data_IF_116166045860
#
_entry.id   IF_116166045860
#
_cell.length_a   1.000
_cell.length_b   1.000
_cell.length_c   1.000
_cell.angle_alpha   90.00
_cell.angle_beta   90.00
_cell.angle_gamma   90.00
#
_symmetry.space_group_name_H-M   'P 1'
#
loop_
_entity.id
_entity.type
_entity.pdbx_description
1 polymer ?
#
# COMPACT_ATOMS: atom_id res chain seq x y z
N UNK A 1 -18.35 -21.83 -8.82
CA UNK A 1 -17.66 -20.48 -7.55
C UNK A 1 -16.40 -20.44 -7.18
N UNK A 2 -15.58 -19.94 -6.99
CA UNK A 2 -14.58 -19.68 -6.21
C UNK A 2 -14.68 -19.26 -4.92
N UNK A 3 -14.20 -19.84 -3.89
CA UNK A 3 -14.43 -20.08 -2.65
C UNK A 3 -14.59 -18.19 -2.27
N UNK A 4 -14.61 -17.12 -1.85
CA UNK A 4 -14.41 -16.58 -1.24
C UNK A 4 -13.52 -16.27 -0.18
N UNK A 5 -12.40 -16.03 -0.29
CA UNK A 5 -11.17 -15.89 1.33
C UNK A 5 -11.75 -16.17 2.54
N UNK A 6 -12.00 -17.61 3.35
CA UNK A 6 -12.02 -17.09 4.65
C UNK A 6 -11.20 -16.92 5.23
N UNK A 7 -11.53 -15.77 6.06
CA UNK A 7 -10.49 -14.90 6.83
C UNK A 7 -10.35 -15.34 7.87
N UNK A 8 -11.15 -15.81 9.14
CA UNK A 8 -10.96 -16.89 9.80
C UNK A 8 -9.87 -18.24 9.90
N UNK A 9 -9.45 -18.60 8.89
CA UNK A 9 -8.23 -19.36 8.91
C UNK A 9 -7.40 -19.08 7.51
N UNK A 10 -6.98 -17.44 7.58
CA UNK A 10 -6.03 -16.72 6.82
C UNK A 10 -5.50 -15.94 7.27
N UNK A 11 -4.26 -16.30 7.97
CA UNK A 11 -3.28 -15.06 8.54
C UNK A 11 -3.03 -14.07 7.90
N UNK A 12 -3.42 -13.01 8.22
CA UNK A 12 -3.35 -11.80 7.84
C UNK A 12 -1.89 -11.21 8.26
N UNK A 13 -1.16 -10.29 7.34
CA UNK A 13 -0.11 -9.58 8.06
C UNK A 13 0.20 -8.49 7.95
N UNK A 14 -0.10 -6.86 8.52
CA UNK A 14 -0.42 -5.89 8.02
C UNK A 14 1.13 -5.19 8.48
N UNK A 15 2.09 -4.84 7.34
CA UNK A 15 3.09 -4.14 7.84
C UNK A 15 3.45 -2.33 7.84
N UNK A 16 3.09 -2.37 8.99
CA UNK A 16 3.31 -0.67 9.37
C UNK A 16 1.95 -0.35 10.53
N UNK A 17 1.45 -1.62 11.25
CA UNK A 17 -0.15 -1.95 12.13
C UNK A 17 -0.27 -0.70 13.69
N UNK A 18 1.02 -0.11 14.33
CA UNK A 18 0.90 0.37 14.97
C UNK A 18 0.02 1.83 15.15
N UNK A 19 -0.15 2.54 14.23
CA UNK A 19 -1.24 3.84 14.35
C UNK A 19 -1.87 3.85 12.63
N UNK A 20 -2.94 4.83 12.82
CA UNK A 20 -3.51 5.75 11.61
C UNK A 20 -4.47 4.28 10.97
N UNK A 21 -3.63 4.21 9.57
CA UNK A 21 -4.83 3.75 8.70
C UNK A 21 -3.72 2.13 8.99
N UNK A 22 -2.81 2.20 9.14
CA UNK A 22 -2.14 0.34 9.60
C UNK A 22 -3.33 0.22 10.75
N UNK A 23 -3.44 0.79 12.00
CA UNK A 23 -3.83 0.05 12.99
C UNK A 23 -5.45 0.20 12.72
N UNK A 24 -6.12 0.66 11.85
CA UNK A 24 -7.86 0.32 11.50
C UNK A 24 -7.61 -0.94 10.77
N UNK A 25 -6.49 -1.13 9.53
CA UNK A 25 -6.70 -2.15 8.78
C UNK A 25 -6.62 -3.51 9.73
N UNK A 26 -5.28 -3.67 10.44
CA UNK A 26 -5.31 -4.74 11.64
C UNK A 26 -6.58 -4.69 11.99
N UNK A 27 -6.86 -3.96 12.94
CA UNK A 27 -8.20 -4.10 13.65
C UNK A 27 -9.14 -4.76 12.87
N UNK A 28 -9.85 -4.14 11.64
CA UNK A 28 -10.95 -4.13 10.75
C UNK A 28 -10.70 -5.74 10.67
N UNK A 29 -9.39 -6.16 10.34
CA UNK A 29 -9.28 -8.02 10.15
C UNK A 29 -9.67 -8.59 10.92
N UNK A 30 -8.91 -7.94 12.75
CA UNK A 30 -9.30 -9.06 13.44
C UNK A 30 -10.98 -8.90 13.83
N UNK A 31 -11.46 -7.90 13.92
CA UNK A 31 -12.69 -7.90 13.84
C UNK A 31 -13.44 -9.47 12.86
N UNK A 32 -13.37 -9.13 11.64
CA UNK A 32 -13.42 -10.52 10.56
C UNK A 32 -13.34 -11.27 10.68
N UNK A 33 -12.56 -11.61 11.92
CA UNK A 33 -12.13 -13.29 12.35
C UNK A 33 -10.76 -13.57 12.30
N UNK A 34 -9.62 -12.76 11.54
CA UNK A 34 -8.68 -13.20 10.95
C UNK A 34 -7.75 -13.21 11.78
N UNK A 35 -7.00 -13.82 12.47
CA UNK A 35 -5.29 -14.09 12.90
C UNK A 35 -4.64 -12.97 11.67
N UNK A 36 -4.30 -12.09 12.90
CA UNK A 36 -3.68 -10.83 12.29
C UNK A 36 -2.15 -10.36 13.08
N UNK A 37 -1.06 -10.61 12.11
CA UNK A 37 0.27 -9.84 12.05
C UNK A 37 0.71 -8.81 12.09
N UNK A 38 0.83 -7.97 13.46
CA UNK A 38 0.87 -6.71 13.40
C UNK A 38 2.17 -6.15 13.25
N UNK A 39 2.66 -6.12 12.18
CA UNK A 39 4.27 -5.34 12.22
C UNK A 39 4.86 -4.13 12.45
N UNK A 40 5.25 -3.69 13.26
CA UNK A 40 5.96 -2.51 13.39
C UNK A 40 7.06 -2.06 14.12
N UNK A 41 7.89 -1.13 14.37
CA UNK A 41 8.95 -0.71 15.42
C UNK A 41 8.55 -0.67 17.05
N UNK A 42 7.52 0.70 16.97
CA UNK A 42 6.95 0.76 18.34
C UNK A 42 6.22 -0.86 18.93
N UNK A 43 6.86 -1.31 19.70
CA UNK A 43 6.95 -2.35 20.67
C UNK A 43 5.57 -1.85 21.59
N UNK A 44 5.18 -1.06 22.62
CA UNK A 44 4.30 -0.08 23.38
C UNK A 44 2.87 0.01 22.05
N UNK A 45 3.09 0.67 21.16
CA UNK A 45 1.56 0.83 20.28
C UNK A 45 1.26 -0.71 20.03
N UNK A 46 1.83 -1.52 19.30
CA UNK A 46 1.51 -3.22 18.84
C UNK A 46 1.05 -3.51 20.45
N UNK A 47 1.68 -3.35 21.59
CA UNK A 47 1.34 -4.41 23.08
C UNK A 47 -0.10 -3.28 22.77
N UNK A 48 -0.22 -1.90 22.73
CA UNK A 48 -1.84 -1.47 22.53
C UNK A 48 -2.61 -1.87 22.25
N UNK A 49 -2.40 -1.78 20.87
CA UNK A 49 -3.70 -2.56 20.12
C UNK A 49 -3.25 -4.30 20.56
N UNK A 50 -2.90 -4.92 20.74
CA UNK A 50 -3.24 -5.95 20.78
C UNK A 50 -4.13 -6.34 22.16
N UNK A 51 -3.84 -6.03 23.28
CA UNK A 51 -4.38 -5.44 24.38
C UNK A 51 -6.14 -4.73 23.94
N UNK A 52 -5.69 -4.41 23.07
CA UNK A 52 -7.30 -3.43 22.87
C UNK A 52 -8.52 -4.59 21.83
N UNK A 53 -8.01 -5.32 20.69
CA UNK A 53 -8.09 -5.76 20.09
C UNK A 53 -7.86 -7.60 19.99
N UNK A 54 -8.51 -8.58 20.40
CA UNK A 54 -8.56 -10.01 20.26
C UNK A 54 -7.96 -10.46 18.54
N UNK A 55 -7.11 -11.02 18.84
CA UNK A 55 -6.51 -11.78 17.73
C UNK A 55 -5.59 -11.35 16.65
N UNK A 56 -4.88 -9.81 17.03
CA UNK A 56 -3.70 -9.25 17.29
C UNK A 56 -2.42 -10.22 17.43
N UNK A 57 -1.67 -10.24 16.95
CA UNK A 57 0.12 -10.67 17.21
C UNK A 57 1.13 -9.62 17.08
N UNK A 58 1.44 -9.31 18.04
CA UNK A 58 2.62 -8.12 17.82
C UNK A 58 3.96 -8.71 17.30
N UNK A 59 4.63 -7.96 16.32
CA UNK A 59 5.73 -8.48 15.50
C UNK A 59 6.51 -7.02 15.57
N UNK A 60 7.44 -6.98 16.11
CA UNK A 60 8.33 -5.62 16.37
C UNK A 60 9.37 -6.13 15.38
N UNK A 61 9.41 -4.76 14.75
CA UNK A 61 10.46 -4.92 13.29
C UNK A 61 10.38 -3.74 12.67
N UNK A 62 11.59 -3.61 12.11
CA UNK A 62 12.10 -2.64 11.03
C UNK A 62 11.30 -3.16 10.05
N UNK A 63 10.39 -2.69 9.02
CA UNK A 63 10.34 -3.06 7.42
C UNK A 63 10.71 -2.82 6.46
N UNK A 64 11.72 -1.89 6.96
CA UNK A 64 12.41 -1.49 5.85
C UNK A 64 14.13 -2.32 5.97
N UNK A 65 14.12 -3.02 6.82
CA UNK A 65 15.48 -3.89 6.94
C UNK A 65 15.17 -5.58 5.91
N UNK A 66 16.15 -5.29 5.01
CA UNK A 66 15.92 -6.57 3.70
C UNK A 66 15.49 -7.44 4.67
N UNK A 67 16.11 -8.09 5.22
CA UNK A 67 15.99 -9.34 6.01
C UNK A 67 14.69 -9.85 6.75
N UNK A 68 13.95 -8.69 7.61
CA UNK A 68 12.63 -8.68 7.90
C UNK A 68 11.53 -9.26 7.07
N UNK A 69 11.76 -8.96 6.02
CA UNK A 69 10.53 -9.72 4.92
C UNK A 69 10.43 -10.97 4.60
N UNK A 70 11.77 -11.61 4.16
CA UNK A 70 11.93 -13.31 4.51
C UNK A 70 11.72 -13.57 5.25
N UNK A 71 12.17 -13.25 6.43
CA UNK A 71 11.88 -14.05 7.76
C UNK A 71 10.51 -14.00 8.25
N UNK A 72 9.99 -12.73 8.02
CA UNK A 72 8.16 -13.04 8.72
C UNK A 72 7.17 -13.72 7.77
N UNK A 73 7.49 -13.44 6.22
CA UNK A 73 7.13 -14.22 5.26
C UNK A 73 6.68 -15.75 5.57
N UNK A 74 8.08 -16.06 5.52
CA UNK A 74 8.94 -17.40 5.72
C UNK A 74 7.80 -17.93 7.48
N UNK A 75 8.38 -17.25 8.69
CA UNK A 75 7.57 -17.50 9.86
C UNK A 75 6.40 -18.11 9.81
N UNK A 76 4.89 -16.84 9.30
CA UNK A 76 3.91 -16.59 9.42
C UNK A 76 2.97 -17.59 8.01
N UNK A 77 3.87 -17.51 6.95
CA UNK A 77 3.24 -17.83 5.64
C UNK A 77 2.00 -17.20 5.38
N UNK A 78 2.06 -15.78 5.23
CA UNK A 78 0.34 -15.32 5.57
C UNK A 78 -0.37 -15.19 4.16
N UNK A 79 -1.51 -15.22 3.96
CA UNK A 79 -2.54 -15.15 3.04
C UNK A 79 -3.06 -14.17 2.60
N UNK A 80 -2.56 -13.09 3.62
CA UNK A 80 -2.71 -11.80 3.10
C UNK A 80 -1.86 -10.95 3.62
N UNK A 81 -1.53 -10.04 2.70
CA UNK A 81 -0.09 -8.90 2.84
C UNK A 81 -0.43 -7.44 2.81
N UNK A 82 -0.54 -6.71 3.45
CA UNK A 82 -1.35 -5.48 3.72
C UNK A 82 -0.07 -4.44 3.99
N UNK A 83 0.73 -3.67 2.98
CA UNK A 83 2.24 -2.86 3.17
C UNK A 83 1.53 -1.46 3.30
N UNK A 84 1.21 -0.73 4.39
CA UNK A 84 0.77 0.35 4.81
C UNK A 84 1.84 1.58 5.15
N UNK A 85 3.08 0.81 5.73
CA UNK A 85 4.48 1.63 6.66
C UNK A 85 4.48 2.36 5.53
N UNK A 86 4.63 3.85 6.40
CA UNK A 86 5.81 5.03 5.64
C UNK A 86 6.14 5.93 6.36
N UNK A 87 6.99 6.59 6.31
CA UNK A 87 7.42 8.39 6.32
C UNK A 87 6.54 9.62 5.92
N UNK A 88 5.92 10.03 7.34
CA UNK A 88 5.38 11.47 7.24
C UNK A 88 6.60 12.29 6.01
N UNK A 89 6.01 12.75 5.30
CA UNK A 89 6.41 13.59 4.34
C UNK A 89 6.54 14.90 5.25
N UNK A 90 7.72 15.90 4.28
CA UNK A 90 7.96 17.13 4.94
C UNK A 90 7.27 18.16 3.49
N UNK A 91 5.98 18.99 4.47
CA UNK A 91 5.05 19.64 3.59
C UNK A 91 5.65 20.93 3.38
N UNK A 92 6.53 21.19 1.98
CA UNK A 92 7.18 23.07 1.91
C UNK A 92 7.12 22.60 0.15
N UNK A 93 6.97 23.65 -0.17
CA UNK A 93 7.18 24.20 -1.59
C UNK A 93 8.53 23.09 -2.24
N UNK A 94 8.68 22.81 -3.65
CA UNK A 94 9.61 22.30 -4.13
C UNK A 94 11.13 22.97 -3.69
N UNK A 95 10.95 23.91 -3.96
CA UNK A 95 12.08 24.42 -3.72
C UNK A 95 13.19 24.64 -2.37
N UNK A 96 12.20 24.63 -1.43
CA UNK A 96 13.03 24.64 -0.27
C UNK A 96 13.22 22.76 0.50
N UNK A 97 13.27 22.12 -0.36
CA UNK A 97 13.53 20.66 -0.16
C UNK A 97 15.00 20.91 -0.16
N UNK A 98 15.60 20.13 0.48
CA UNK A 98 16.76 19.03 0.12
C UNK A 98 16.53 18.22 -0.59
N UNK A 99 17.73 17.22 -1.32
CA UNK A 99 17.31 16.00 -1.64
C UNK A 99 16.81 14.66 -0.40
N UNK A 100 17.66 15.00 0.67
CA UNK A 100 17.64 14.33 1.92
C UNK A 100 15.82 14.21 2.06
N UNK A 101 14.99 15.48 2.12
CA UNK A 101 14.17 15.82 2.77
C UNK A 101 13.00 15.77 1.44
N UNK A 102 13.52 15.56 -0.08
CA UNK A 102 12.69 15.26 -0.92
C UNK A 102 12.60 13.49 -1.24
N UNK A 103 13.75 13.24 -1.05
CA UNK A 103 13.84 11.67 -1.00
C UNK A 103 13.16 10.58 0.30
N UNK A 104 12.88 11.25 1.17
CA UNK A 104 12.36 10.65 3.10
C UNK A 104 11.46 9.43 2.60
N UNK A 105 10.41 9.76 1.98
CA UNK A 105 9.64 8.68 1.36
C UNK A 105 10.13 7.01 0.29
N UNK A 106 10.83 7.88 -0.43
CA UNK A 106 11.53 7.16 -1.41
C UNK A 106 12.90 5.67 -0.74
N UNK A 107 13.11 6.33 0.22
CA UNK A 107 14.31 5.52 1.93
C UNK A 107 13.28 4.71 2.39
N UNK A 108 12.13 4.99 2.87
CA UNK A 108 11.04 4.11 3.24
C UNK A 108 10.65 3.65 2.26
N UNK A 109 9.33 4.10 2.07
CA UNK A 109 7.84 3.46 1.38
C UNK A 109 8.36 2.92 0.02
N UNK A 110 9.08 3.51 0.03
CA UNK A 110 9.80 2.57 -1.81
C UNK A 110 10.20 1.44 -1.05
N UNK A 111 11.40 1.80 -0.44
CA UNK A 111 12.10 0.34 -0.23
C UNK A 111 11.42 -0.41 0.72
N UNK A 112 10.91 -0.43 1.72
CA UNK A 112 9.68 -1.09 2.13
C UNK A 112 8.76 -2.03 0.95
N UNK A 113 8.29 -1.66 0.25
CA UNK A 113 7.22 -2.13 -0.61
C UNK A 113 7.79 -2.63 -1.47
N UNK A 114 9.39 -2.74 -1.73
CA UNK A 114 10.26 -2.89 -2.89
C UNK A 114 10.88 -4.85 -2.17
N UNK A 115 11.23 -4.39 -0.73
CA UNK A 115 11.87 -5.99 -0.07
C UNK A 115 10.36 -7.02 0.70
N UNK A 116 9.27 -6.40 0.45
CA UNK A 116 8.22 -7.44 0.65
C UNK A 116 7.74 -7.49 -0.64
N UNK A 117 7.42 -6.71 -1.36
CA UNK A 117 7.12 -7.62 -2.60
C UNK A 117 8.23 -8.53 -3.46
N UNK A 118 9.27 -8.50 -3.47
CA UNK A 118 10.13 -9.12 -3.94
C UNK A 118 10.26 -10.35 -2.88
N UNK A 119 10.20 -10.53 -1.80
CA UNK A 119 10.20 -11.52 -0.66
C UNK A 119 8.72 -12.29 -1.25
N UNK A 120 7.99 -11.78 -1.11
CA UNK A 120 6.44 -12.73 -1.78
C UNK A 120 6.77 -13.02 -2.96
N UNK A 121 7.55 -13.27 -3.99
CA UNK A 121 7.63 -13.67 -5.37
C UNK A 121 8.96 -14.53 -5.55
N UNK A 122 10.29 -14.09 -4.65
CA UNK A 122 11.18 -14.97 -4.53
C UNK A 122 10.61 -16.60 -3.67
N UNK A 123 10.41 -15.95 -2.70
CA UNK A 123 9.71 -17.47 -2.23
C UNK A 123 8.13 -17.24 -2.11
N UNK A 124 7.64 -17.64 -3.33
CA UNK A 124 6.39 -17.38 -3.63
C UNK A 124 5.37 -17.67 -2.51
N UNK A 125 4.43 -16.60 -2.27
CA UNK A 125 3.26 -17.16 -1.35
C UNK A 125 2.41 -17.87 -1.60
N UNK A 126 1.49 -18.70 -0.87
CA UNK A 126 0.85 -19.94 -0.95
C UNK A 126 0.19 -19.22 -2.03
N UNK A 127 -0.65 -20.08 -3.37
CA UNK A 127 -1.82 -19.83 -4.17
C UNK A 127 -2.57 -19.69 -3.94
N UNK A 128 -3.57 -18.38 -4.28
CA UNK A 128 -4.60 -17.82 -3.69
C UNK A 128 -4.51 -16.44 -2.64
N UNK A 129 -3.02 -16.68 -2.41
CA UNK A 129 -2.47 -15.70 -1.41
C UNK A 129 -2.69 -13.81 -2.12
N UNK A 130 -2.81 -13.19 -1.57
CA UNK A 130 -3.27 -11.83 -1.67
C UNK A 130 -2.29 -10.29 -1.14
N UNK A 131 -1.41 -9.70 -1.84
CA UNK A 131 -0.48 -8.48 -1.45
C UNK A 131 -1.31 -7.37 -1.82
N UNK A 132 -1.84 -6.55 -0.92
CA UNK A 132 -2.02 -4.96 -1.00
C UNK A 132 -1.25 -3.98 -0.29
N UNK A 133 -0.89 -3.35 -1.31
CA UNK A 133 -0.24 -2.04 -1.37
C UNK A 133 -0.90 -0.45 -1.09
N UNK A 134 -0.80 -0.40 0.04
CA UNK A 134 -1.46 1.10 0.65
C UNK A 134 -0.48 2.37 -0.22
N UNK A 135 -0.79 3.14 -1.50
CA UNK A 135 -0.01 4.29 -1.78
C UNK A 135 -1.10 5.51 -1.42
N UNK A 136 -1.58 6.25 -2.47
CA UNK A 136 -1.84 7.51 -1.94
C UNK A 136 -2.85 7.76 -3.80
N UNK A 137 -3.90 8.66 -3.08
CA UNK A 137 -4.50 9.64 -4.24
C UNK A 137 -3.72 10.39 -4.82
N UNK A 138 -2.45 10.99 -3.78
CA UNK A 138 -1.83 11.73 -4.88
C UNK A 138 -0.94 11.24 -5.52
N UNK A 139 -0.76 9.89 -5.36
CA UNK A 139 -0.34 9.38 -7.02
C UNK A 139 -0.95 9.07 -8.23
N UNK A 140 -2.14 9.69 -7.86
CA UNK A 140 -3.38 9.76 -8.95
C UNK A 140 -3.03 10.80 -10.02
N UNK A 141 -2.69 11.94 -9.77
CA UNK A 141 -2.72 13.14 -10.05
C UNK A 141 -1.47 13.92 -10.63
N UNK A 142 -1.63 14.87 -11.67
CA UNK A 142 -0.45 15.28 -12.20
C UNK A 142 0.85 15.98 -11.71
N UNK A 143 0.27 16.25 -9.85
CA UNK A 143 1.57 16.88 -9.16
C UNK A 143 0.45 16.69 -7.95
N UNK A 144 1.41 16.73 -6.45
CA UNK A 144 0.91 17.38 -5.64
C UNK A 144 1.82 18.49 -4.40
N UNK A 145 1.11 19.68 -5.02
CA UNK A 145 1.65 20.75 -4.02
C UNK A 145 2.07 20.33 -2.84
N UNK A 146 3.30 20.68 -2.51
CA UNK A 146 3.70 20.49 -0.77
C UNK A 146 4.54 19.13 -0.25
N UNK A 147 4.04 18.23 -1.25
CA UNK A 147 3.99 16.75 -0.80
C UNK A 147 5.94 15.99 -1.11
N UNK A 148 6.45 17.04 -1.45
CA UNK A 148 8.01 16.54 -1.57
C UNK A 148 8.03 15.37 -2.59
N UNK A 149 8.98 14.52 -2.31
CA UNK A 149 8.62 13.14 -3.11
C UNK A 149 7.61 12.43 -2.43
N UNK A 150 6.77 12.62 -1.93
CA UNK A 150 5.75 11.98 -1.25
C UNK A 150 5.01 11.01 -2.31
N UNK A 151 4.53 12.04 -3.34
CA UNK A 151 3.49 11.18 -4.45
C UNK A 151 4.30 10.17 -5.16
N UNK A 152 5.85 11.10 -5.55
CA UNK A 152 6.57 10.20 -6.68
C UNK A 152 6.80 8.79 -5.85
N UNK A 153 6.90 8.70 -4.50
CA UNK A 153 6.99 7.52 -4.17
C UNK A 153 5.88 6.62 -3.82
N UNK A 154 4.70 7.24 -3.61
CA UNK A 154 3.50 6.64 -3.49
C UNK A 154 3.05 6.11 -4.97
N UNK A 155 3.17 6.73 -5.86
CA UNK A 155 3.53 6.71 -7.72
C UNK A 155 3.97 5.29 -7.91
N UNK A 156 5.43 5.33 -7.19
CA UNK A 156 6.38 3.89 -7.83
C UNK A 156 5.79 2.76 -6.93
N UNK A 157 5.03 3.18 -5.23
CA UNK A 157 4.78 2.21 -4.95
C UNK A 157 3.66 1.43 -5.74
N UNK A 158 2.56 1.98 -6.43
CA UNK A 158 1.57 1.60 -7.47
C UNK A 158 2.39 0.58 -8.62
N UNK A 159 3.31 1.51 -9.20
CA UNK A 159 4.00 0.70 -9.78
C UNK A 159 4.77 -0.15 -10.13
N UNK A 160 5.41 -0.83 -8.62
CA UNK A 160 6.21 -2.33 -7.95
C UNK A 160 4.74 -3.00 -7.86
N UNK A 161 3.49 -2.47 -7.63
CA UNK A 161 2.61 -3.66 -7.36
C UNK A 161 2.08 -3.89 -8.52
N UNK A 162 2.02 -3.53 -9.71
CA UNK A 162 1.60 -3.81 -10.72
C UNK A 162 2.51 -4.76 -11.84
N UNK A 163 3.83 -4.09 -11.48
CA UNK A 163 4.99 -4.79 -12.28
C UNK A 163 4.93 -6.68 -11.30
N UNK A 164 4.97 -6.45 -10.30
CA UNK A 164 4.50 -7.87 -8.99
C UNK A 164 4.00 -8.47 -10.03
N UNK A 165 2.38 -7.79 -10.46
CA UNK A 165 1.16 -8.84 -11.07
C UNK A 165 1.63 -9.72 -12.25
N UNK A 166 2.29 -8.37 -13.36
CA UNK A 166 3.06 -8.93 -14.35
C UNK A 166 3.51 -10.06 -14.36
N UNK A 167 4.93 -10.01 -13.63
CA UNK A 167 6.12 -11.25 -13.11
C UNK A 167 5.25 -12.33 -12.12
N UNK A 168 3.94 -12.46 -11.37
CA UNK A 168 3.49 -13.54 -10.44
C UNK A 168 2.52 -14.30 -11.95
N UNK A 169 2.12 -13.52 -12.85
CA UNK A 169 1.22 -14.06 -14.14
C UNK A 169 2.16 -14.68 -14.96
N UNK A 170 3.23 -14.35 -15.50
CA UNK A 170 4.17 -14.80 -15.96
C UNK A 170 4.82 -16.00 -15.62
N UNK A 171 5.33 -16.02 -14.02
CA UNK A 171 5.38 -17.49 -13.54
C UNK A 171 4.56 -18.44 -13.01
N UNK A 172 3.11 -17.81 -13.38
CA UNK A 172 1.98 -18.81 -13.11
C UNK A 172 2.14 -19.03 -11.29
N UNK A 173 1.99 -17.99 -10.86
CA UNK A 173 1.81 -17.84 -9.26
C UNK A 173 0.40 -17.23 -9.65
N UNK A 174 -0.51 -17.93 -8.73
CA UNK A 174 -1.65 -17.56 -8.14
C UNK A 174 -1.75 -16.34 -7.34
N UNK A 175 -1.07 -15.88 -6.82
CA UNK A 175 -0.71 -14.50 -6.10
C UNK A 175 -1.25 -13.46 -6.69
N UNK A 176 -2.36 -12.61 -6.21
CA UNK A 176 -2.20 -11.32 -6.33
C UNK A 176 -2.01 -9.66 -5.98
N UNK A 177 -1.56 -9.15 -6.63
CA UNK A 177 -0.86 -7.76 -6.39
C UNK A 177 -1.79 -7.04 -6.20
N UNK A 178 -2.47 -5.88 -5.64
CA UNK A 178 -3.17 -4.70 -6.13
C UNK A 178 -2.76 -3.89 -4.85
N UNK A 179 -2.87 -2.24 -6.10
CA UNK A 179 -2.39 -1.54 -5.12
C UNK A 179 -4.01 -0.35 -4.52
N UNK A 180 -3.66 -0.03 -3.22
CA UNK A 180 -4.83 0.95 -2.61
C UNK A 180 -4.89 2.39 -2.48
N UNK A 181 -5.38 3.33 -3.22
CA UNK A 181 -5.32 4.76 -3.42
C UNK A 181 -6.24 5.48 -2.67
N UNK A 182 -5.87 5.54 -1.15
CA UNK A 182 -7.19 6.52 -0.19
C UNK A 182 -7.12 7.70 -0.85
N UNK A 183 -8.14 8.62 -1.29
CA UNK A 183 -8.13 9.59 -1.86
C UNK A 183 -9.26 10.79 -0.95
N UNK A 184 -8.87 11.38 -0.07
CA UNK A 184 -9.78 12.02 0.64
C UNK A 184 -8.62 12.54 1.62
N UNK A 185 -8.71 13.76 2.79
CA UNK A 185 -8.39 13.85 3.75
C UNK A 185 -8.40 12.64 4.90
N UNK A 186 -7.09 12.49 6.14
CA UNK A 186 -7.27 11.63 6.58
C UNK A 186 -6.56 12.42 8.00
N UNK A 187 -7.12 13.20 8.71
CA UNK A 187 -7.03 14.55 9.75
C UNK A 187 -6.64 13.73 10.82
N UNK A 188 -7.68 12.67 11.28
CA UNK A 188 -6.82 11.67 12.34
C UNK A 188 -5.84 10.51 12.77
N UNK A 189 -4.81 11.04 11.67
CA UNK A 189 -4.00 10.32 11.46
C UNK A 189 -2.49 10.91 11.35
N UNK A 190 -1.50 10.57 11.52
CA UNK A 190 -0.27 11.31 12.18
C UNK A 190 0.66 11.70 11.02
N UNK A 191 -0.15 11.26 9.60
CA UNK A 191 0.36 11.71 8.12
C UNK A 191 -0.31 12.58 7.79
N UNK A 192 -2.13 12.66 8.16
CA UNK A 192 -2.74 13.30 7.06
C UNK A 192 -3.09 14.36 8.30
N UNK A 193 -2.77 14.85 9.05
CA UNK A 193 -2.79 16.14 10.18
C UNK A 193 -1.92 16.94 9.78
N UNK A 194 -0.68 16.93 9.38
CA UNK A 194 0.55 17.61 9.10
C UNK A 194 0.04 18.11 7.31
N UNK A 195 -0.24 17.35 6.85
CA UNK A 195 -0.59 17.48 5.24
C UNK A 195 -1.84 18.92 5.36
N UNK A 196 -2.84 18.45 6.29
CA UNK A 196 -4.21 19.57 6.53
C UNK A 196 -3.68 21.08 6.94
N UNK A 197 -3.02 20.71 8.21
CA UNK A 197 -2.20 21.86 8.32
C UNK A 197 -1.32 22.74 7.49
N UNK A 198 -0.63 22.25 6.66
CA UNK A 198 0.27 22.72 5.42
C UNK A 198 -0.51 23.43 4.54
N UNK A 199 -1.46 22.15 3.78
CA UNK A 199 -2.05 22.89 2.95
C UNK A 199 -3.40 24.43 3.34
N UNK A 200 -3.81 24.24 4.61
CA UNK A 200 -4.50 24.81 4.85
C UNK A 200 -3.98 26.69 4.80
N UNK A 201 -2.95 26.58 5.57
CA UNK A 201 -1.73 27.65 5.68
C UNK A 201 -1.52 28.41 4.18
N UNK A 202 -1.19 27.20 3.43
CA UNK A 202 -0.88 27.61 1.82
C UNK A 202 -2.02 28.21 1.19
N UNK A 203 -3.39 27.58 1.43
CA UNK A 203 -4.60 28.14 1.08
C UNK A 203 -5.48 29.68 1.53
N UNK A 204 -4.50 29.97 3.06
CA UNK A 204 -4.54 31.38 3.39
C UNK A 204 -5.97 31.32 4.11
N UNK A 205 -6.62 29.67 4.75
CA UNK A 205 -7.20 29.31 5.54
C UNK A 205 -7.25 29.05 6.83
N UNK A 206 -7.98 28.54 7.95
CA UNK A 206 -7.74 27.33 9.04
C UNK A 206 -8.13 26.18 8.46
N UNK A 207 -7.43 25.61 9.59
CA UNK A 207 -7.98 23.90 9.39
C UNK A 207 -9.26 23.88 8.91
N UNK A 208 -10.06 24.24 9.79
CA UNK A 208 -11.53 23.94 9.68
C UNK A 208 -12.30 24.24 8.22
N UNK A 209 -12.19 25.62 7.98
CA UNK A 209 -12.49 26.13 6.38
C UNK A 209 -12.05 25.10 5.65
N UNK A 210 -10.67 24.88 5.32
CA UNK A 210 -10.28 23.83 4.92
C UNK A 210 -10.79 22.69 4.51
N UNK A 211 -10.74 21.77 5.52
CA UNK A 211 -11.56 20.63 5.46
C UNK A 211 -13.27 20.59 5.27
N UNK A 212 -13.88 21.70 5.57
CA UNK A 212 -15.46 22.16 5.10
C UNK A 212 -15.20 21.75 3.64
N UNK A 213 -14.44 22.41 3.12
CA UNK A 213 -14.02 22.50 1.81
C UNK A 213 -13.84 21.35 0.99
N UNK A 214 -13.11 20.26 1.65
CA UNK A 214 -12.64 18.76 1.41
C UNK A 214 -13.78 18.08 1.14
N UNK A 215 -14.23 16.72 1.04
CA UNK A 215 -15.10 15.78 1.16
C UNK A 215 -14.95 15.18 1.93
N UNK A 216 -15.73 14.50 2.66
CA UNK A 216 -15.92 13.54 3.76
C UNK A 216 -14.38 12.92 3.94
N UNK A 217 -14.11 13.04 5.12
CA UNK A 217 -12.86 12.21 5.66
C UNK A 217 -12.79 11.25 5.76
N UNK A 218 -11.56 10.00 5.14
CA UNK A 218 -11.29 9.13 5.29
C UNK A 218 -10.84 8.60 6.81
N UNK A 219 -11.71 7.88 7.24
CA UNK A 219 -10.95 7.42 8.72
C UNK A 219 -10.27 6.01 8.94
N UNK A 220 -9.75 5.61 9.85
CA UNK A 220 -8.57 4.25 9.87
C UNK A 220 -9.71 3.11 9.66
N UNK A 221 -11.14 3.05 10.00
CA UNK A 221 -11.98 2.11 10.15
C UNK A 221 -12.73 2.12 8.52
N UNK A 222 -12.79 3.07 8.17
CA UNK A 222 -13.41 2.86 6.75
C UNK A 222 -12.31 2.43 5.29
N UNK A 223 -11.12 2.86 6.04
CA UNK A 223 -9.79 2.29 5.57
C UNK A 223 -9.67 0.80 5.29
N UNK A 224 -9.85 0.30 6.77
CA UNK A 224 -9.63 -0.94 7.01
C UNK A 224 -10.78 -1.51 6.65
N UNK A 225 -12.04 -1.73 6.54
CA UNK A 225 -13.08 -2.34 5.86
C UNK A 225 -13.13 -2.77 4.56
N UNK A 226 -12.67 -1.54 3.93
CA UNK A 226 -12.34 -1.57 2.32
C UNK A 226 -11.29 -2.66 2.07
N UNK A 227 -10.37 -2.68 2.98
CA UNK A 227 -9.41 -3.55 2.35
C UNK A 227 -9.79 -4.87 2.74
N UNK A 228 -10.48 -5.24 3.81
CA UNK A 228 -11.33 -6.65 3.91
C UNK A 228 -12.18 -6.62 2.95
N UNK A 229 -12.87 -5.75 2.32
CA UNK A 229 -14.07 -6.09 1.10
C UNK A 229 -12.97 -6.47 0.47
N UNK A 230 -12.19 -5.41 -0.34
CA UNK A 230 -11.08 -6.11 -1.62
C UNK A 230 -10.66 -7.20 -1.16
N UNK A 231 -10.13 -7.86 -0.28
CA UNK A 231 -9.45 -9.21 0.02
C UNK A 231 -10.57 -10.34 -0.31
N UNK A 232 -12.29 -9.93 -0.06
CA UNK A 232 -13.03 -10.90 -0.11
C UNK A 232 -13.54 -10.88 -1.50
N UNK A 233 -13.14 -10.31 -2.62
CA UNK A 233 -13.43 -10.23 -3.40
C UNK A 233 -12.99 -11.23 -4.64
N UNK A 234 -13.37 -11.68 -5.33
CA UNK A 234 -13.22 -13.02 -6.22
C UNK A 234 -11.61 -12.52 -6.71
N UNK A 235 -10.68 -13.17 -6.57
CA UNK A 235 -9.63 -13.39 -7.31
C UNK A 235 -9.41 -12.85 -9.27
N UNK A 236 -10.17 -12.91 -9.72
CA UNK A 236 -10.44 -12.96 -11.05
C UNK A 236 -11.06 -11.98 -11.51
N UNK A 237 -11.84 -10.90 -10.48
CA UNK A 237 -12.09 -9.73 -10.83
C UNK A 237 -11.34 -8.37 -10.10
N UNK A 238 -10.59 -8.67 -9.57
CA UNK A 238 -9.24 -7.81 -8.72
C UNK A 238 -8.58 -7.04 -9.81
N UNK A 239 -8.93 -5.82 -9.55
CA UNK A 239 -7.97 -4.88 -10.89
C UNK A 239 -6.93 -4.64 -10.32
N UNK A 240 -5.63 -4.17 -10.64
CA UNK A 240 -4.57 -3.99 -10.83
C UNK A 240 -4.26 -2.57 -9.47
N UNK A 241 -5.30 -1.30 -10.02
CA UNK A 241 -5.34 -0.74 -8.47
C UNK A 241 -6.88 -0.35 -8.20
N UNK A 242 -7.11 0.33 -7.20
CA UNK A 242 -8.63 0.93 -7.09
C UNK A 242 -8.48 2.50 -6.02
N UNK A 243 -8.73 3.30 -6.36
CA UNK A 243 -9.16 4.14 -5.38
C UNK A 243 -10.03 3.67 -4.51
N UNK A 244 -9.95 4.49 -3.36
CA UNK A 244 -11.01 4.75 -1.88
C UNK A 244 -11.29 6.23 -1.80
N UNK A 245 -12.36 6.54 -1.60
CA UNK A 245 -13.08 7.64 -1.62
C UNK A 245 -13.89 7.55 -0.23
N UNK A 246 -15.29 8.30 0.35
CA UNK A 246 -16.28 8.44 1.16
C UNK A 246 -17.18 7.87 0.11
N UNK A 247 -17.18 7.76 -0.77
CA UNK A 247 -18.45 6.64 -1.64
C UNK A 247 -17.72 5.38 -2.23
N UNK A 248 -16.70 4.45 -1.31
CA UNK A 248 -16.12 3.46 -1.21
C UNK A 248 -15.21 3.13 -2.28
N UNK A 249 -15.21 1.83 -2.88
CA UNK A 249 -13.81 1.62 -3.69
C UNK A 249 -14.60 1.39 -5.22
N UNK A 250 -13.12 2.03 -6.30
CA UNK A 250 -13.07 1.50 -7.34
C UNK A 250 -12.24 1.41 -8.20
N UNK A 251 -12.53 0.83 -8.80
CA UNK A 251 -11.30 0.07 -9.85
C UNK A 251 -10.43 1.58 -10.60
N UNK A 252 -9.29 1.25 -10.88
CA UNK A 252 -8.46 2.28 -11.69
C UNK A 252 -8.77 1.04 -12.88
N UNK A 253 -9.04 2.30 -13.68
CA UNK A 253 -8.92 2.13 -15.07
C UNK A 253 -7.79 1.55 -15.29
N UNK A 254 -7.19 0.97 -16.28
CA UNK A 254 -5.60 -0.06 -16.69
C UNK A 254 -5.73 1.11 -17.57
N UNK A 255 -4.22 1.38 -17.70
CA UNK A 255 -3.51 2.70 -18.43
C UNK A 255 -4.46 2.39 -20.06
N UNK A 256 -4.63 3.05 -21.20
CA UNK A 256 -4.76 2.99 -22.26
C UNK A 256 -3.36 2.23 -22.82
N UNK A 257 -3.59 0.83 -23.43
CA UNK A 257 -2.51 0.26 -24.11
C UNK A 257 -1.92 1.01 -24.89
N UNK A 258 -0.92 0.38 -24.82
CA UNK A 258 -0.36 1.10 -26.65
C UNK A 258 -0.32 1.35 -27.36
N UNK A 259 -0.62 2.11 -28.21
CA UNK A 259 -1.73 2.37 -29.73
C UNK A 259 -1.02 1.04 -30.26
N UNK A 260 -2.01 -0.05 -30.83
CA UNK A 260 -1.43 -0.94 -31.66
C UNK A 260 -0.67 -1.30 -32.55
N UNK A 261 -0.19 -0.65 -33.15
CA UNK A 261 0.78 -0.16 -34.32
C UNK A 261 2.22 0.21 -34.13
N UNK A 262 2.12 -0.21 -32.31
CA UNK A 262 4.29 -0.51 -32.07
C UNK A 262 4.39 -1.65 -31.53
N UNK A 263 3.56 -2.81 -32.27
CA UNK A 263 4.03 -4.06 -31.62
C UNK A 263 5.33 -4.43 -33.13
N UNK A 264 6.43 -3.60 -33.28
CA UNK A 264 7.30 -3.71 -34.14
C UNK A 264 7.96 -5.37 -33.57
N UNK A 265 7.30 -6.21 -34.66
CA UNK A 265 8.13 -7.68 -34.15
C UNK A 265 9.97 -7.27 -34.23
N UNK A 266 10.21 -7.45 -32.97
CA UNK A 266 11.74 -7.59 -32.53
C UNK A 266 12.31 -9.05 -33.78
N UNK A 267 13.21 -8.52 -34.94
CA UNK A 267 13.54 -9.63 -35.59
C UNK A 267 14.80 -9.69 -34.66
N UNK A 268 14.55 -11.66 -34.88
CA UNK A 268 15.73 -11.96 -33.65
C UNK A 268 17.26 -11.66 -34.38
N UNK A 269 18.00 -11.23 -33.58
CA UNK A 269 19.04 -10.82 -33.85
C UNK A 269 20.05 -11.96 -34.15
N UNK A 270 20.36 -12.46 -35.70
CA UNK A 270 20.91 -13.20 -35.79
C UNK A 270 22.98 -13.34 -35.17
N UNK A 271 22.64 -14.58 -34.65
CA UNK A 271 24.25 -14.64 -33.69
C UNK A 271 25.32 -14.77 -34.85
N UNK A 272 26.11 -13.65 -35.16
CA UNK A 272 27.24 -14.03 -35.64
C UNK A 272 28.46 -14.60 -35.30
N UNK A 273 28.02 -15.90 -35.95
CA UNK A 273 29.84 -17.12 -35.52
C UNK A 273 30.78 -16.25 -35.85
N UNK A 274 31.54 -16.46 -35.42
CA UNK A 274 32.97 -15.92 -34.39
C UNK A 274 33.93 -15.80 -35.87
N UNK A 275 35.08 -15.12 -35.68
CA UNK A 275 36.27 -16.17 -36.18
C UNK A 275 37.49 -15.12 -34.84
#
# INVERSE_FOLDING_TARGET
MTPTTDLANSTTMVVGASRGLGRGIATAFAEAGAPVIAVARSETALNDLARAVSGIHPEVADAGDPSVAGSLIDRYDPRALVLVAGATPLHRPVQHHTWETFSTNWHTDVRIAFHWVREALLKPLRPGSRVVVISSGAALGPGSPLSGGYAGAKATQRFIATYAQEEASRAGLEITFTALHPRGPTPLTGLGRPAVEAHAARAGQTEEEYLTRLRTPLTPEIVGAAVVELLQTDPASVAPGYVLNSAGLKPLEPPAGPPADRVQTERPVAARAGV
#
